data_IF_931352389606
#
_entry.id   IF_931352389606
#
_cell.length_a   1.000
_cell.length_b   1.000
_cell.length_c   1.000
_cell.angle_alpha   90.00
_cell.angle_beta   90.00
_cell.angle_gamma   90.00
#
_symmetry.space_group_name_H-M   'P 1'
#
loop_
_entity.id
_entity.type
_entity.pdbx_description
1 polymer ?
#
# COMPACT_ATOMS: atom_id res chain seq x y z
N UNK A 1 -4.43 32.19 6.21
CA UNK A 1 -3.91 30.24 5.36
C UNK A 1 -5.23 29.86 4.81
N UNK A 2 -5.49 29.76 3.99
CA UNK A 2 -6.55 29.50 3.17
C UNK A 2 -6.14 27.35 3.25
N UNK A 3 -7.12 26.59 2.92
CA UNK A 3 -7.08 25.07 2.67
C UNK A 3 -5.77 24.94 1.85
N UNK A 4 -6.08 25.74 0.93
CA UNK A 4 -5.33 25.78 -0.59
C UNK A 4 -3.76 26.11 0.20
N UNK A 5 -3.54 27.23 0.57
CA UNK A 5 -2.08 27.70 0.88
C UNK A 5 -1.76 26.76 2.11
N UNK A 6 -1.95 26.02 2.65
CA UNK A 6 -1.92 25.22 3.59
C UNK A 6 -1.47 23.59 2.97
N UNK A 7 -2.10 23.29 1.99
CA UNK A 7 -1.68 22.30 0.90
C UNK A 7 -0.57 22.23 -0.06
N UNK A 8 -0.45 23.83 -0.43
CA UNK A 8 1.11 24.45 -0.99
C UNK A 8 1.99 24.28 -0.11
N UNK A 9 2.30 24.85 0.92
CA UNK A 9 2.85 24.71 2.39
C UNK A 9 3.29 23.51 2.50
N UNK A 10 2.28 22.47 2.60
CA UNK A 10 2.48 20.75 2.81
C UNK A 10 3.35 20.84 1.36
N UNK A 11 2.99 20.61 0.31
CA UNK A 11 3.62 20.24 -0.91
C UNK A 11 5.48 20.29 -0.83
N UNK A 12 5.63 21.77 -0.44
CA UNK A 12 7.16 22.87 -0.32
C UNK A 12 7.29 21.71 1.01
N UNK A 13 7.13 21.61 1.92
CA UNK A 13 7.72 20.82 2.92
C UNK A 13 8.09 19.40 2.59
N UNK A 14 7.32 18.60 1.72
CA UNK A 14 7.21 17.34 1.38
C UNK A 14 8.67 17.71 0.34
N UNK A 15 8.62 18.28 -0.63
CA UNK A 15 10.18 18.44 -1.83
C UNK A 15 11.24 18.83 -0.99
N UNK A 16 11.30 19.30 0.26
CA UNK A 16 12.19 19.12 1.71
C UNK A 16 12.09 18.33 2.23
N UNK A 17 11.59 17.30 2.35
CA UNK A 17 11.61 15.72 2.54
C UNK A 17 11.30 16.38 4.49
N UNK A 18 11.02 17.03 4.35
CA UNK A 18 10.13 17.52 6.17
C UNK A 18 8.61 16.45 6.04
N UNK A 19 8.23 15.47 6.15
CA UNK A 19 7.57 14.57 6.09
C UNK A 19 6.38 15.40 7.41
N UNK A 20 6.83 15.35 8.56
CA UNK A 20 6.03 15.00 9.68
C UNK A 20 5.72 16.83 9.92
N UNK A 21 6.08 17.92 9.32
CA UNK A 21 6.13 19.12 8.90
C UNK A 21 4.63 19.16 7.70
N UNK A 22 5.05 18.60 7.56
CA UNK A 22 3.78 18.28 5.98
C UNK A 22 2.60 17.71 6.21
N UNK A 23 2.92 16.78 7.10
CA UNK A 23 1.30 16.29 7.89
C UNK A 23 0.68 17.61 8.39
N UNK A 24 1.86 17.69 9.40
CA UNK A 24 0.66 18.91 10.31
C UNK A 24 0.32 20.09 9.47
N UNK A 25 0.76 20.13 8.15
CA UNK A 25 0.11 21.29 7.16
C UNK A 25 -1.39 21.29 6.54
N UNK A 26 -0.80 19.35 6.00
CA UNK A 26 -1.84 18.57 5.17
C UNK A 26 -3.11 18.56 6.45
N UNK A 27 -3.11 17.95 7.81
CA UNK A 27 -4.21 18.03 8.85
C UNK A 27 -4.89 19.16 8.94
N UNK A 28 -3.92 20.70 9.10
CA UNK A 28 -4.22 21.99 9.08
C UNK A 28 -5.36 22.20 7.53
N UNK A 29 -5.18 21.44 6.59
CA UNK A 29 -5.96 22.03 5.65
C UNK A 29 -7.31 21.21 5.67
N UNK A 30 -7.06 19.74 5.97
CA UNK A 30 -7.92 18.98 6.08
C UNK A 30 -8.87 19.14 7.12
N UNK A 31 -8.85 20.08 7.92
CA UNK A 31 -9.78 21.19 9.06
C UNK A 31 -10.36 21.76 9.12
N UNK A 32 -9.69 22.83 7.90
CA UNK A 32 -10.28 23.94 7.05
C UNK A 32 -11.20 23.29 6.19
N UNK A 33 -11.12 22.26 5.34
CA UNK A 33 -11.73 21.95 4.07
C UNK A 33 -11.61 20.18 4.18
N UNK A 34 -13.16 19.62 5.33
CA UNK A 34 -12.66 17.84 5.27
C UNK A 34 -12.97 17.16 3.94
N UNK A 35 -13.86 17.96 3.09
CA UNK A 35 -14.37 17.31 1.77
C UNK A 35 -13.46 17.19 0.22
N UNK A 36 -12.18 17.37 1.07
CA UNK A 36 -11.40 17.09 -0.36
C UNK A 36 -10.06 16.47 -0.13
N UNK A 37 -10.09 14.99 -1.00
CA UNK A 37 -9.61 14.08 -1.37
C UNK A 37 -8.33 13.99 -1.03
N UNK A 38 -8.07 15.54 -1.94
CA UNK A 38 -6.28 15.70 -1.75
C UNK A 38 -5.47 15.78 -1.23
N UNK A 39 -6.58 16.48 -0.35
CA UNK A 39 -5.31 16.69 0.90
C UNK A 39 -5.14 15.26 2.03
N UNK A 40 -5.83 14.01 1.93
CA UNK A 40 -5.92 13.10 2.61
C UNK A 40 -4.76 12.25 1.73
N UNK A 41 -4.85 11.73 0.60
CA UNK A 41 -3.94 11.43 -0.43
C UNK A 41 -2.48 12.29 -0.22
N UNK A 42 -2.11 13.32 -0.26
CA UNK A 42 -1.17 14.07 0.17
C UNK A 42 -0.27 13.59 1.71
N UNK A 43 -1.48 13.53 2.58
CA UNK A 43 -1.10 13.07 3.97
C UNK A 43 -0.79 11.57 3.56
N UNK A 44 -1.51 10.48 3.52
CA UNK A 44 -0.92 9.43 3.31
C UNK A 44 0.50 9.48 1.98
N UNK A 45 0.70 10.30 1.51
CA UNK A 45 1.83 9.90 0.82
C UNK A 45 3.06 9.81 1.81
N UNK A 46 2.89 11.19 3.03
CA UNK A 46 3.78 11.40 3.68
C UNK A 46 4.26 10.40 4.70
N UNK A 47 3.25 9.81 5.01
CA UNK A 47 3.06 8.72 6.43
C UNK A 47 3.50 7.17 5.34
N UNK A 48 3.18 7.23 4.39
CA UNK A 48 4.18 5.90 3.23
C UNK A 48 5.76 6.77 3.27
N UNK A 49 6.44 7.35 3.34
CA UNK A 49 6.97 7.77 3.64
C UNK A 49 8.04 8.18 4.79
N UNK A 50 7.19 8.00 5.91
CA UNK A 50 7.48 7.39 7.08
C UNK A 50 7.40 6.08 7.50
N UNK A 51 7.29 5.52 6.94
CA UNK A 51 6.70 3.64 6.79
C UNK A 51 5.85 3.49 8.07
N UNK A 52 4.75 4.85 7.83
CA UNK A 52 3.44 4.84 8.72
C UNK A 52 2.52 3.76 7.96
N UNK A 53 2.42 2.89 7.20
CA UNK A 53 1.34 1.95 6.71
C UNK A 53 0.12 2.04 6.85
N UNK A 54 -0.23 1.51 8.43
CA UNK A 54 -1.76 1.85 9.02
C UNK A 54 -2.09 3.35 8.76
N UNK A 55 -1.75 4.02 8.99
CA UNK A 55 -2.33 5.61 9.33
C UNK A 55 -2.62 6.22 7.24
N UNK A 56 -1.58 5.55 6.34
CA UNK A 56 -1.42 5.80 4.91
C UNK A 56 -2.88 4.81 4.73
N UNK A 57 -2.99 3.68 4.80
CA UNK A 57 -3.84 3.28 4.59
C UNK A 57 -5.70 3.96 4.96
N UNK A 58 -5.30 4.15 5.96
CA UNK A 58 -6.74 5.32 6.58
C UNK A 58 -6.95 6.35 6.20
N UNK A 59 -5.87 6.93 5.69
CA UNK A 59 -6.08 8.33 4.76
C UNK A 59 -6.48 7.94 3.49
N UNK A 60 -5.79 6.98 2.99
CA UNK A 60 -6.80 6.36 1.62
C UNK A 60 -7.97 5.79 1.69
N UNK A 61 -8.47 5.39 2.77
CA UNK A 61 -9.45 5.06 2.40
C UNK A 61 -10.53 6.08 3.03
N UNK A 62 -10.58 7.28 3.91
CA UNK A 62 -10.94 7.93 3.82
C UNK A 62 -11.23 9.02 2.72
N UNK A 63 -9.87 9.32 1.90
CA UNK A 63 -9.88 9.58 0.49
C UNK A 63 -11.08 9.05 -0.32
N UNK A 64 -10.77 7.80 -0.57
CA UNK A 64 -11.49 6.84 -1.33
C UNK A 64 -13.08 6.91 -1.50
N UNK A 65 -13.75 6.86 -0.14
CA UNK A 65 -14.97 7.04 0.30
C UNK A 65 -15.17 8.43 -0.14
N UNK A 66 -14.84 9.07 0.02
CA UNK A 66 -15.02 11.18 -1.33
C UNK A 66 -14.74 10.98 -2.23
N UNK A 67 -13.87 10.18 -2.71
CA UNK A 67 -13.84 9.89 -4.54
C UNK A 67 -13.02 8.33 -4.77
N UNK A 68 -13.95 8.09 -5.17
CA UNK A 68 -13.78 6.61 -5.40
C UNK A 68 -12.76 6.09 -6.73
N UNK A 69 -12.77 7.24 -7.93
CA UNK A 69 -12.51 7.26 -8.77
C UNK A 69 -10.86 7.93 -8.84
N UNK A 70 -10.10 7.88 -7.39
CA UNK A 70 -8.97 8.61 -7.27
C UNK A 70 -7.73 7.15 -7.34
N UNK A 71 -7.55 7.93 -9.06
CA UNK A 71 -5.86 6.92 -8.65
C UNK A 71 -4.84 6.64 -7.64
N UNK A 72 -4.42 7.70 -7.17
CA UNK A 72 -3.55 7.87 -6.73
C UNK A 72 -3.63 6.93 -4.69
N UNK A 73 -5.08 7.51 -4.78
CA UNK A 73 -5.25 7.14 -3.54
C UNK A 73 -5.54 4.99 -3.35
N UNK A 74 -5.77 4.49 -4.44
CA UNK A 74 -5.81 3.23 -4.96
C UNK A 74 -4.48 3.00 -4.74
N UNK A 75 -3.56 3.74 -5.72
CA UNK A 75 -1.99 3.28 -5.77
C UNK A 75 -1.40 3.38 -4.37
N UNK A 76 -1.57 4.47 -3.11
CA UNK A 76 -0.66 4.27 -2.17
C UNK A 76 -1.65 3.71 -1.05
N UNK A 77 -2.96 2.98 -1.41
CA UNK A 77 -3.48 2.41 -0.38
C UNK A 77 -2.32 0.62 -0.23
N UNK A 78 -2.46 0.21 -1.80
CA UNK A 78 -1.78 -0.93 -2.63
C UNK A 78 -0.77 -0.76 -2.19
N UNK A 79 0.02 0.50 -2.02
CA UNK A 79 1.99 0.31 -1.60
C UNK A 79 2.07 0.12 -0.23
N UNK A 80 0.77 0.46 1.05
CA UNK A 80 1.27 0.40 2.30
C UNK A 80 0.55 -0.92 2.21
N UNK A 81 -0.58 -1.55 1.86
CA UNK A 81 -0.61 -3.06 2.02
C UNK A 81 0.32 -4.10 1.66
N UNK A 82 1.37 -4.00 0.81
CA UNK A 82 2.03 -4.31 0.44
C UNK A 82 3.24 -5.05 1.47
N UNK A 83 3.34 -3.56 1.88
CA UNK A 83 4.38 -3.55 3.09
C UNK A 83 3.96 -4.64 4.61
N UNK A 84 2.15 -3.86 4.21
CA UNK A 84 1.83 -4.83 5.82
C UNK A 84 1.58 -6.18 5.90
N UNK A 85 1.64 -6.85 4.31
CA UNK A 85 1.79 -8.26 3.80
C UNK A 85 0.26 -8.79 3.54
N UNK A 86 -0.99 -8.20 3.46
CA UNK A 86 -2.04 -8.06 2.97
C UNK A 86 -1.68 -7.72 1.35
N UNK A 87 -1.37 -8.96 0.72
CA UNK A 87 -1.16 -9.16 -0.40
C UNK A 87 -2.16 -9.18 -1.79
N UNK A 88 -3.32 -9.78 -1.06
CA UNK A 88 -4.46 -10.01 -1.93
C UNK A 88 -5.59 -8.60 -2.49
N UNK A 89 -5.32 -7.86 -0.63
CA UNK A 89 -6.27 -6.46 -0.69
C UNK A 89 -5.29 -5.41 -1.64
N UNK A 90 -4.01 -5.76 -1.45
CA UNK A 90 -3.12 -5.02 -2.31
C UNK A 90 -3.04 -5.14 -3.78
N UNK A 91 -3.40 -6.34 -4.39
CA UNK A 91 -2.96 -6.81 -5.65
C UNK A 91 -4.54 -6.24 -6.03
N UNK A 92 -5.91 -6.37 -5.57
CA UNK A 92 -7.08 -5.64 -5.69
C UNK A 92 -6.83 -4.56 -6.28
N UNK A 93 -6.32 -3.63 -5.03
CA UNK A 93 -6.71 -2.08 -4.71
C UNK A 93 -5.69 -1.64 -6.17
N UNK A 94 -4.29 -1.97 -6.50
CA UNK A 94 -3.38 -1.76 -7.46
C UNK A 94 -4.13 -2.12 -8.91
N UNK A 95 -4.42 -3.18 -8.95
CA UNK A 95 -5.51 -3.16 -10.50
C UNK A 95 -6.51 -2.21 -10.78
N UNK A 96 -7.49 -1.96 -9.76
CA UNK A 96 -8.03 -0.75 -9.53
C UNK A 96 -7.70 0.68 -9.75
N UNK A 97 -6.41 0.71 -9.58
CA UNK A 97 -5.65 2.10 -9.56
C UNK A 97 -5.14 1.93 -11.32
N UNK A 98 -4.75 0.80 -11.66
CA UNK A 98 -4.43 0.67 -13.35
C UNK A 98 -5.74 0.84 -14.41
N UNK A 99 -7.04 -0.12 -13.89
CA UNK A 99 -8.17 0.18 -14.56
C UNK A 99 -8.48 1.48 -14.76
N UNK A 100 -8.59 2.50 -13.26
CA UNK A 100 -8.76 4.02 -13.52
C UNK A 100 -7.71 4.73 -14.30
N UNK A 101 -6.27 4.57 -14.18
CA UNK A 101 -5.80 4.96 -14.79
C UNK A 101 -5.79 5.29 -16.10
N UNK A 102 -6.34 4.00 -16.76
CA UNK A 102 -6.24 3.80 -18.15
C UNK A 102 -7.71 4.70 -18.47
N UNK A 103 -8.89 4.47 -17.80
CA UNK A 103 -10.08 4.93 -17.84
C UNK A 103 -9.92 6.98 -17.98
N UNK A 104 -9.12 6.89 -17.20
CA UNK A 104 -8.39 8.45 -16.94
C UNK A 104 -7.77 8.98 -18.22
N UNK A 105 -7.28 8.38 -18.67
CA UNK A 105 -5.91 8.26 -19.91
C UNK A 105 -4.76 8.78 -19.09
N UNK A 106 -4.82 8.73 -18.37
CA UNK A 106 -3.92 9.06 -17.08
C UNK A 106 -2.35 8.51 -17.38
N UNK A 107 -1.13 8.83 -17.15
CA UNK A 107 -0.18 8.25 -18.34
C UNK A 107 1.21 7.80 -16.62
N UNK A 108 0.96 7.03 -15.75
CA UNK A 108 1.95 6.49 -14.96
C UNK A 108 3.11 6.13 -15.59
N UNK A 109 3.46 5.91 -16.66
CA UNK A 109 4.28 4.71 -16.57
C UNK A 109 4.10 3.33 -16.69
N UNK A 110 5.25 2.69 -16.22
CA UNK A 110 5.02 1.08 -15.53
C UNK A 110 5.30 1.56 -13.69
N UNK A 111 4.83 2.54 -13.19
CA UNK A 111 4.92 2.81 -12.07
C UNK A 111 4.07 1.73 -11.47
N UNK A 112 2.78 1.68 -12.05
CA UNK A 112 1.89 1.29 -11.12
C UNK A 112 1.86 -0.56 -11.74
N UNK A 113 2.14 -0.40 -12.64
CA UNK A 113 2.59 -2.27 -13.32
C UNK A 113 3.53 -2.68 -12.80
N UNK A 114 4.41 -2.23 -12.41
CA UNK A 114 5.65 -2.85 -11.14
C UNK A 114 5.54 -2.73 -10.51
N UNK A 115 4.46 -1.90 -9.53
CA UNK A 115 4.17 -1.98 -7.92
C UNK A 115 3.21 -3.31 -8.08
N UNK A 116 2.49 -3.87 -9.17
CA UNK A 116 1.70 -5.07 -9.45
C UNK A 116 2.01 -6.15 -9.27
N UNK A 117 3.29 -6.46 -9.96
CA UNK A 117 4.69 -7.51 -10.44
C UNK A 117 5.01 -7.73 -9.12
N UNK A 118 5.32 -6.67 -8.39
CA UNK A 118 6.18 -6.74 -6.89
C UNK A 118 4.59 -7.12 -5.89
N UNK A 119 4.01 -6.94 -5.97
CA UNK A 119 2.96 -7.24 -5.06
C UNK A 119 2.75 -8.70 -5.30
N UNK A 120 2.16 -8.99 -6.47
CA UNK A 120 2.48 -10.69 -6.97
C UNK A 120 3.42 -11.33 -6.33
N UNK A 121 4.47 -11.10 -7.11
CA UNK A 121 5.55 -12.26 -6.81
C UNK A 121 6.04 -12.19 -5.07
N UNK A 122 5.79 -11.14 -4.28
CA UNK A 122 5.44 -11.19 -2.87
C UNK A 122 4.95 -12.16 -2.14
N UNK A 123 3.38 -12.05 -3.19
CA UNK A 123 2.80 -13.16 -2.50
C UNK A 123 2.74 -14.60 -3.14
N UNK A 124 3.53 -14.88 -3.77
CA UNK A 124 3.78 -15.73 -4.49
C UNK A 124 5.11 -16.38 -3.52
N UNK A 125 6.07 -16.05 -3.35
CA UNK A 125 6.67 -16.03 -2.60
C UNK A 125 6.50 -16.85 -1.22
N UNK A 126 5.77 -15.88 -0.66
CA UNK A 126 5.09 -17.03 0.64
C UNK A 126 4.26 -17.54 0.73
N UNK A 127 3.41 -17.83 -1.08
CA UNK A 127 2.51 -18.92 -0.83
C UNK A 127 3.70 -20.33 -0.95
N UNK A 128 4.86 -20.06 -1.76
CA UNK A 128 5.68 -20.95 -2.34
C UNK A 128 6.49 -21.32 -0.87
N UNK A 129 7.16 -20.45 0.02
CA UNK A 129 7.02 -20.85 1.61
C UNK A 129 6.63 -21.57 2.30
N UNK A 130 5.10 -21.44 2.04
CA UNK A 130 4.99 -22.22 2.87
C UNK A 130 4.17 -23.95 2.45
N UNK A 131 4.34 -23.42 0.99
CA UNK A 131 4.05 -25.32 0.36
C UNK A 131 5.72 -25.76 0.58
N UNK A 132 6.72 -25.53 0.42
CA UNK A 132 8.29 -25.83 0.72
C UNK A 132 8.26 -26.26 2.51
N UNK A 133 7.23 -25.40 3.28
CA UNK A 133 7.49 -26.14 4.63
C UNK A 133 6.77 -26.95 4.96
N UNK A 134 5.32 -27.24 4.44
CA UNK A 134 4.95 -28.51 4.51
C UNK A 134 5.31 -29.82 3.85
N UNK A 135 5.84 -29.09 3.06
CA UNK A 135 6.81 -30.29 2.02
C UNK A 135 8.11 -31.28 2.77
N UNK A 136 8.57 -30.30 3.66
CA UNK A 136 9.80 -30.75 4.67
C UNK A 136 9.10 -31.01 5.98
N UNK A 137 7.95 -30.78 6.43
CA UNK A 137 7.40 -31.70 7.48
C UNK A 137 6.85 -32.61 7.12
N UNK A 138 6.15 -33.21 6.34
CA UNK A 138 5.92 -34.19 5.17
C UNK A 138 7.13 -35.07 5.50
N UNK A 139 7.86 -34.53 4.59
CA UNK A 139 9.16 -35.77 4.42
C UNK A 139 9.83 -35.85 5.58
N UNK A 140 9.94 -35.38 7.10
CA UNK A 140 10.55 -35.24 8.00
C UNK A 140 9.71 -36.79 9.02
N UNK A 141 8.45 -36.15 8.64
CA UNK A 141 7.48 -37.28 9.33
C UNK A 141 7.49 -38.34 8.55
N UNK A 142 7.57 -39.07 7.74
CA UNK A 142 7.88 -40.07 6.85
C UNK A 142 9.38 -40.71 7.19
N UNK A 143 9.89 -39.71 7.02
CA UNK A 143 11.53 -40.55 7.04
C UNK A 143 11.77 -40.94 9.34
N UNK A 144 11.08 -40.33 9.80
CA UNK A 144 11.11 -40.50 11.30
C UNK A 144 10.19 -42.33 11.43
N UNK A 145 8.87 -41.97 10.98
CA UNK A 145 7.87 -43.36 10.51
C UNK A 145 9.16 -44.59 9.96
N UNK A 146 9.98 -44.41 8.82
CA UNK A 146 10.36 -45.23 7.88
C UNK A 146 11.50 -46.00 9.19
N UNK A 147 12.38 -45.02 10.01
CA UNK A 147 13.00 -45.34 11.12
C UNK A 147 12.69 -46.22 12.22
N UNK A 148 11.56 -45.81 12.56
CA UNK A 148 10.10 -46.50 13.67
C UNK A 148 10.58 -48.13 13.00
N UNK A 149 9.89 -48.07 12.19
CA UNK A 149 9.89 -49.78 11.51
C UNK A 149 10.80 -50.45 10.95
N UNK A 150 11.81 -49.57 10.92
CA UNK A 150 13.82 -50.32 10.39
C UNK A 150 14.03 -50.62 12.16
N UNK A 151 13.39 -50.32 13.33
CA UNK A 151 14.23 -50.54 14.67
C UNK A 151 13.07 -51.71 14.92
N UNK A 152 12.20 -52.09 14.44
CA UNK A 152 11.04 -53.01 14.98
C UNK A 152 11.65 -54.58 14.80
#
# INVERSE_FOLDING_TARGET
MTAIELKDQGNRLFAMKKFDAAINCYTKAIIKSPNTPTFFTNRALCHLKLKQWEQAIQDCRQALDMDRSLVKGHFFMGQALVELGYYDESIASLKRAHDLAKEQKMNFGDDIASALRSAKKKRWNVLEEKRIQQEIALQTYLNKLINEEMVR
#
